data_IF_342880547557
#
_entry.id   IF_342880547557
#
_cell.length_a   1.000
_cell.length_b   1.000
_cell.length_c   1.000
_cell.angle_alpha   90.00
_cell.angle_beta   90.00
_cell.angle_gamma   90.00
#
_symmetry.space_group_name_H-M   'P 1'
#
loop_
_entity.id
_entity.type
_entity.pdbx_description
1 polymer ?
#
# COMPACT_ATOMS: atom_id res chain seq x y z
N UNK A 1 51.63 47.55 32.70
CA UNK A 1 50.41 46.85 33.57
C UNK A 1 49.21 47.72 33.02
N UNK A 2 48.26 46.75 32.72
CA UNK A 2 47.02 47.06 32.96
C UNK A 2 45.24 46.14 32.69
N UNK A 3 44.59 45.78 32.90
CA UNK A 3 43.77 44.82 34.01
C UNK A 3 42.56 44.43 32.64
N UNK A 4 42.49 43.68 32.61
CA UNK A 4 41.63 43.43 31.35
C UNK A 4 40.25 43.09 32.46
N UNK A 5 39.14 44.73 31.88
CA UNK A 5 37.93 44.55 32.32
C UNK A 5 36.66 43.93 31.51
N UNK A 6 36.05 43.10 32.05
CA UNK A 6 35.29 42.42 31.30
C UNK A 6 34.43 43.82 31.40
N UNK A 7 33.17 44.29 30.45
CA UNK A 7 31.88 44.43 30.75
C UNK A 7 30.97 44.24 30.10
N UNK A 8 30.14 43.27 30.77
CA UNK A 8 28.55 43.13 30.36
C UNK A 8 27.81 44.07 29.97
N UNK A 9 26.95 43.98 28.66
CA UNK A 9 25.90 44.63 28.33
C UNK A 9 24.79 44.02 27.89
N UNK A 10 23.73 44.29 29.23
CA UNK A 10 22.43 43.64 28.39
C UNK A 10 21.93 43.90 27.01
N UNK A 11 21.33 42.04 26.98
CA UNK A 11 19.96 42.36 26.12
C UNK A 11 19.20 43.52 25.92
N UNK A 12 19.06 44.25 24.76
CA UNK A 12 17.68 44.74 24.37
C UNK A 12 17.17 44.93 23.02
N UNK A 13 16.20 43.91 23.10
CA UNK A 13 15.08 44.63 21.68
C UNK A 13 16.10 44.65 20.06
N UNK A 14 16.20 43.65 19.28
CA UNK A 14 15.49 44.22 17.99
C UNK A 14 13.98 43.60 17.66
N UNK A 15 13.29 44.98 17.75
CA UNK A 15 12.08 45.49 17.19
C UNK A 15 12.36 45.92 15.52
N UNK A 16 12.43 45.25 14.79
CA UNK A 16 12.31 45.42 13.12
C UNK A 16 11.79 43.71 12.69
N UNK A 17 10.66 44.83 11.85
CA UNK A 17 9.77 44.19 10.81
C UNK A 17 10.13 43.02 9.81
N UNK A 18 10.05 42.21 9.51
CA UNK A 18 10.50 41.65 8.22
C UNK A 18 9.63 40.31 8.19
N UNK A 19 8.64 40.24 6.91
CA UNK A 19 7.44 39.46 6.15
C UNK A 19 7.75 38.44 7.15
N UNK A 20 6.32 37.72 7.85
CA UNK A 20 5.96 36.58 7.97
C UNK A 20 6.33 35.54 6.69
N UNK A 21 7.45 34.26 7.49
CA UNK A 21 7.60 33.30 6.64
C UNK A 21 6.33 32.62 6.29
N UNK A 22 5.92 32.69 5.33
CA UNK A 22 4.25 32.00 4.82
C UNK A 22 4.57 31.56 3.71
N UNK A 23 5.77 30.79 3.78
CA UNK A 23 6.12 30.28 2.55
C UNK A 23 6.32 28.46 2.71
N UNK A 24 5.15 27.54 2.63
CA UNK A 24 5.26 26.25 2.42
C UNK A 24 5.89 25.50 3.38
N UNK A 25 5.39 25.51 5.00
CA UNK A 25 5.41 24.43 5.14
C UNK A 25 3.98 23.63 4.64
N UNK A 26 4.36 22.58 3.83
CA UNK A 26 3.27 21.90 3.78
C UNK A 26 2.41 21.54 4.95
N UNK A 27 1.10 21.56 4.47
CA UNK A 27 0.47 21.27 6.02
C UNK A 27 0.79 19.89 6.44
N UNK A 28 1.37 19.60 7.72
CA UNK A 28 1.57 18.62 8.41
C UNK A 28 0.30 17.63 8.36
N UNK A 29 -0.02 16.53 7.48
CA UNK A 29 -1.22 15.49 7.85
C UNK A 29 -1.37 16.06 9.31
N UNK A 30 -2.75 16.27 10.03
CA UNK A 30 -3.14 16.01 10.94
C UNK A 30 -3.00 14.50 11.33
N UNK A 31 -2.64 13.50 12.39
CA UNK A 31 -2.91 12.54 12.58
C UNK A 31 -4.19 11.90 12.61
N UNK A 32 -4.62 12.59 12.65
CA UNK A 32 -6.36 12.17 12.62
C UNK A 32 -7.43 12.70 11.40
N UNK A 33 -6.61 12.82 10.44
CA UNK A 33 -7.64 12.35 8.97
C UNK A 33 -7.72 10.72 9.15
N UNK A 34 -8.91 10.36 9.14
CA UNK A 34 -9.23 9.40 8.47
C UNK A 34 -8.86 8.88 7.32
N UNK A 35 -7.72 8.44 7.18
CA UNK A 35 -7.24 8.15 5.55
C UNK A 35 -8.66 7.76 4.97
N UNK A 36 -9.26 8.25 4.35
CA UNK A 36 -10.70 8.29 3.00
C UNK A 36 -9.61 6.82 2.11
N UNK A 37 -9.95 5.88 2.93
CA UNK A 37 -10.25 4.49 1.51
C UNK A 37 -10.58 4.92 0.62
N UNK A 38 -10.10 6.13 -0.46
CA UNK A 38 -10.71 6.25 -1.62
C UNK A 38 -10.73 4.90 -2.18
N UNK A 39 -11.85 4.74 -3.42
CA UNK A 39 -11.87 3.82 -4.20
C UNK A 39 -10.39 3.59 -5.30
N UNK A 40 -9.60 4.20 -4.76
CA UNK A 40 -8.35 4.21 -5.67
C UNK A 40 -8.06 2.54 -5.53
N UNK A 41 -8.53 1.53 -4.83
CA UNK A 41 -8.19 0.08 -5.02
C UNK A 41 -8.66 -0.72 -5.91
N UNK A 42 -10.03 0.09 -6.32
CA UNK A 42 -10.59 -0.35 -7.33
C UNK A 42 -10.20 0.14 -8.10
N UNK A 43 -10.25 1.25 -8.47
CA UNK A 43 -9.79 2.36 -10.09
C UNK A 43 -8.64 1.72 -10.36
N UNK A 44 -7.75 1.26 -8.79
CA UNK A 44 -5.97 0.41 -9.32
C UNK A 44 -6.16 -0.78 -10.12
N UNK A 45 -7.35 -1.65 -9.92
CA UNK A 45 -7.45 -2.93 -10.42
C UNK A 45 -7.75 -2.67 -11.90
N UNK A 46 -8.72 -1.55 -12.43
CA UNK A 46 -9.19 -1.30 -13.18
C UNK A 46 -8.55 -0.19 -14.15
N UNK A 47 -8.19 -0.97 -16.04
CA UNK A 47 -8.12 -1.86 -16.32
C UNK A 47 -6.85 -3.06 -16.84
N UNK A 48 -6.69 -3.34 -15.56
CA UNK A 48 -5.24 -4.37 -15.48
C UNK A 48 -5.89 -5.89 -15.89
N UNK A 49 -4.81 -5.98 -16.87
CA UNK A 49 -5.29 -7.40 -16.66
C UNK A 49 -4.06 -8.32 -16.32
N UNK A 50 -3.87 -7.99 -14.82
CA UNK A 50 -2.78 -8.40 -14.29
C UNK A 50 -3.48 -9.55 -13.68
N UNK A 51 -2.30 -10.56 -13.10
CA UNK A 51 -3.18 -11.79 -11.85
C UNK A 51 -3.04 -10.72 -10.66
N UNK A 52 -4.11 -10.87 -9.68
CA UNK A 52 -4.16 -10.52 -8.37
C UNK A 52 -3.33 -10.98 -7.45
N UNK A 53 -3.31 -12.33 -7.41
CA UNK A 53 -3.03 -13.57 -6.81
C UNK A 53 -1.03 -13.34 -7.11
N UNK A 54 -0.45 -13.56 -5.93
CA UNK A 54 1.09 -14.07 -6.70
C UNK A 54 1.13 -15.53 -6.64
N UNK A 55 2.02 -15.69 -7.99
CA UNK A 55 2.02 -16.78 -8.72
C UNK A 55 2.58 -17.94 -7.47
N UNK A 56 3.45 -17.61 -6.77
CA UNK A 56 4.06 -18.20 -6.28
C UNK A 56 3.56 -19.00 -4.94
N UNK A 57 2.39 -17.85 -4.37
CA UNK A 57 1.43 -18.48 -3.48
C UNK A 57 0.46 -19.38 -3.96
N UNK A 58 -0.06 -19.02 -5.55
CA UNK A 58 -1.05 -19.82 -5.63
C UNK A 58 -0.73 -21.22 -6.30
N UNK A 59 0.63 -21.20 -6.66
CA UNK A 59 1.31 -22.55 -7.23
C UNK A 59 1.80 -23.58 -5.91
N UNK A 60 1.85 -22.89 -4.40
CA UNK A 60 1.83 -23.11 -3.19
C UNK A 60 0.61 -24.15 -2.68
N UNK A 61 -0.58 -23.57 -3.20
CA UNK A 61 -1.53 -23.95 -3.12
C UNK A 61 -2.42 -25.06 -3.54
N UNK A 62 -1.85 -24.80 -4.52
CA UNK A 62 -2.60 -25.89 -5.66
C UNK A 62 -1.89 -27.30 -5.80
N UNK A 63 -0.22 -27.26 -5.05
CA UNK A 63 0.24 -28.26 -5.02
C UNK A 63 0.26 -29.03 -3.56
N UNK A 64 -0.60 -27.93 -2.45
CA UNK A 64 -1.04 -28.46 -1.14
C UNK A 64 -2.55 -29.45 -1.79
N UNK A 65 -3.63 -29.23 -2.49
CA UNK A 65 -4.37 -29.44 -2.72
C UNK A 65 -4.46 -31.11 -3.41
N UNK A 66 -3.14 -30.79 -4.47
CA UNK A 66 -3.21 -31.70 -5.15
C UNK A 66 -2.47 -33.21 -4.68
N UNK A 67 -1.84 -32.69 -3.28
CA UNK A 67 -1.48 -33.89 -2.77
C UNK A 67 -2.34 -34.33 -1.50
N UNK A 68 -3.75 -33.49 -1.30
CA UNK A 68 -4.84 -33.94 -1.03
C UNK A 68 -5.85 -34.99 -1.94
N UNK A 69 -5.47 -34.34 -2.76
CA UNK A 69 -6.49 -34.89 -4.27
C UNK A 69 -5.65 -36.65 -4.14
N UNK A 70 -4.61 -36.40 -4.26
CA UNK A 70 -4.06 -37.97 -5.11
C UNK A 70 -2.71 -38.10 -3.75
N UNK A 71 -3.12 -38.64 -2.55
CA UNK A 71 -1.89 -38.71 -1.74
C UNK A 71 -1.27 -40.39 -2.34
N UNK A 72 0.16 -39.71 -2.21
CA UNK A 72 1.67 -40.67 -2.70
C UNK A 72 1.94 -40.65 -4.17
N UNK A 73 0.88 -39.53 -4.86
CA UNK A 73 1.47 -39.56 -5.99
C UNK A 73 2.14 -38.25 -6.07
N UNK A 74 3.64 -38.18 -6.86
CA UNK A 74 4.29 -36.82 -7.03
C UNK A 74 4.00 -36.50 -8.42
N UNK A 75 2.92 -35.54 -8.00
CA UNK A 75 2.38 -34.96 -9.81
C UNK A 75 3.56 -33.75 -9.80
N UNK A 76 3.91 -33.59 -11.01
CA UNK A 76 5.22 -32.46 -11.63
C UNK A 76 3.69 -31.33 -12.05
N UNK A 77 3.07 -30.08 -11.77
CA UNK A 77 2.35 -29.21 -12.68
C UNK A 77 3.11 -28.09 -13.23
N UNK A 78 2.72 -28.50 -14.92
CA UNK A 78 3.74 -27.80 -15.76
C UNK A 78 3.04 -25.81 -15.35
N UNK A 79 3.89 -25.40 -15.56
CA UNK A 79 3.95 -23.80 -15.28
C UNK A 79 2.70 -23.01 -16.20
N UNK A 80 2.53 -23.92 -17.58
CA UNK A 80 1.35 -23.38 -18.39
C UNK A 80 -0.04 -23.85 -17.94
N UNK A 81 -0.25 -24.90 -17.03
CA UNK A 81 -1.20 -25.24 -16.09
C UNK A 81 -1.44 -24.16 -15.02
N UNK A 82 -0.60 -24.09 -13.99
CA UNK A 82 -1.00 -23.37 -13.27
C UNK A 82 -1.11 -21.79 -13.58
N UNK A 83 -0.60 -21.82 -14.28
CA UNK A 83 -1.27 -20.32 -15.24
C UNK A 83 -2.39 -20.36 -16.03
N UNK A 84 -2.98 -20.94 -16.24
CA UNK A 84 -4.02 -21.15 -16.70
C UNK A 84 -5.55 -21.54 -15.79
N UNK A 85 -5.19 -22.09 -14.69
CA UNK A 85 -5.24 -22.61 -13.50
C UNK A 85 -5.62 -21.27 -12.72
N UNK A 86 -4.66 -20.32 -12.53
CA UNK A 86 -4.48 -19.12 -11.67
C UNK A 86 -5.77 -18.07 -12.29
N UNK A 87 -5.51 -17.82 -13.80
CA UNK A 87 -6.36 -17.00 -14.42
C UNK A 87 -8.48 -17.77 -14.51
N UNK A 88 -8.27 -19.18 -14.28
CA UNK A 88 -9.76 -18.95 -14.42
C UNK A 88 -10.44 -19.06 -12.91
N UNK A 89 -9.23 -19.00 -11.80
CA UNK A 89 -9.76 -19.14 -10.64
C UNK A 89 -9.84 -17.50 -10.35
N UNK A 90 -9.09 -16.92 -10.68
CA UNK A 90 -9.68 -15.36 -10.57
C UNK A 90 -10.38 -14.54 -10.87
N UNK A 91 -10.60 -14.98 -12.39
CA UNK A 91 -12.00 -14.28 -13.37
C UNK A 91 -13.34 -15.25 -12.18
N UNK A 92 -13.04 -16.56 -11.98
CA UNK A 92 -14.57 -17.20 -11.37
C UNK A 92 -14.29 -16.31 -10.10
N UNK A 93 -13.74 -15.73 -9.29
CA UNK A 93 -13.95 -15.14 -7.94
C UNK A 93 -14.11 -13.66 -7.75
N UNK A 94 -14.06 -12.70 -9.03
CA UNK A 94 -14.40 -11.84 -9.42
C UNK A 94 -15.69 -11.67 -9.55
N UNK A 95 -16.14 -12.77 -10.90
CA UNK A 95 -17.22 -12.51 -11.17
C UNK A 95 -18.46 -13.27 -9.96
N UNK A 96 -18.17 -13.78 -9.74
CA UNK A 96 -18.92 -14.53 -7.80
C UNK A 96 -19.11 -12.84 -7.27
N UNK A 97 -17.74 -12.25 -6.59
CA UNK A 97 -18.12 -10.82 -6.31
C UNK A 97 -19.08 -10.00 -6.90
N UNK A 98 -18.78 -9.75 -8.24
CA UNK A 98 -19.58 -8.73 -8.68
C UNK A 98 -20.91 -9.40 -9.12
N UNK A 99 -21.36 -10.58 -8.88
CA UNK A 99 -22.87 -11.32 -8.76
C UNK A 99 -23.41 -11.29 -7.48
N UNK A 100 -22.58 -11.25 -6.37
CA UNK A 100 -23.04 -10.77 -4.54
C UNK A 100 -23.34 -9.55 -4.71
N UNK A 101 -22.61 -8.26 -5.31
CA UNK A 101 -22.65 -7.46 -5.11
C UNK A 101 -23.86 -6.98 -6.02
N UNK A 102 -24.26 -7.47 -6.72
CA UNK A 102 -25.74 -6.94 -7.56
C UNK A 102 -27.03 -7.47 -6.51
N UNK A 103 -26.54 -8.36 -5.95
CA UNK A 103 -28.15 -9.01 -4.86
C UNK A 103 -27.60 -8.22 -3.57
N UNK A 104 -26.35 -7.55 -2.80
CA UNK A 104 -26.77 -7.08 -1.53
C UNK A 104 -26.85 -5.03 -1.77
N UNK A 105 -27.22 -4.77 -3.42
CA UNK A 105 -27.62 -3.86 -3.76
C UNK A 105 -29.68 -3.53 -3.37
#
# INVERSE_FOLDING_TARGET
MEKVKRTTRKRQHIVGGGARRLFNKTPRRDVNYPRKKNDWGLLALHPKTDLIIPKSTFATLAREIMKDIKPGENYEIDQHALDSLQECAEAYVVQEFESESLLSL
#
